data_IF_688181356032
#
_entry.id   IF_688181356032
#
_cell.length_a   1.000
_cell.length_b   1.000
_cell.length_c   1.000
_cell.angle_alpha   90.00
_cell.angle_beta   90.00
_cell.angle_gamma   90.00
#
_symmetry.space_group_name_H-M   'P 1'
#
loop_
_entity.id
_entity.type
_entity.pdbx_description
1 polymer ?
#
# COMPACT_ATOMS: atom_id res chain seq x y z
N UNK A 1 -18.20 29.31 20.16
CA UNK A 1 -17.45 29.38 19.12
C UNK A 1 -16.05 28.40 19.79
N UNK A 2 -16.04 27.60 19.63
CA UNK A 2 -14.82 26.78 20.51
C UNK A 2 -14.10 26.45 19.31
N UNK A 3 -12.31 26.20 19.42
CA UNK A 3 -11.35 25.24 18.85
C UNK A 3 -10.40 25.79 18.15
N UNK A 4 -9.69 27.09 18.15
CA UNK A 4 -8.67 27.18 17.76
C UNK A 4 -7.38 27.84 18.52
N UNK A 5 -7.34 26.60 19.66
CA UNK A 5 -6.24 26.29 19.81
C UNK A 5 -5.29 25.15 20.28
N UNK A 6 -4.75 24.93 19.91
CA UNK A 6 -3.32 23.75 19.69
C UNK A 6 -2.86 22.93 18.64
N UNK A 7 -2.02 23.54 18.47
CA UNK A 7 -1.04 23.44 16.89
C UNK A 7 0.07 23.49 17.03
N UNK A 8 0.72 23.64 18.35
CA UNK A 8 2.32 23.74 18.58
C UNK A 8 2.85 22.85 19.88
N UNK A 9 2.76 21.76 19.77
CA UNK A 9 3.91 20.87 20.15
C UNK A 9 4.58 19.23 20.09
N UNK A 10 5.44 19.99 18.66
CA UNK A 10 5.89 18.75 18.19
C UNK A 10 7.17 19.36 17.12
N UNK A 11 7.81 19.81 17.94
CA UNK A 11 9.05 20.07 17.66
C UNK A 11 10.36 20.09 18.63
N UNK A 12 10.18 19.08 19.81
CA UNK A 12 11.12 19.04 20.54
C UNK A 12 11.47 17.60 20.62
N UNK A 13 11.65 16.73 19.65
CA UNK A 13 12.60 15.35 20.03
C UNK A 13 13.20 15.25 18.65
N UNK A 14 13.54 16.30 18.15
CA UNK A 14 15.27 16.08 16.74
C UNK A 14 16.35 16.17 17.38
N UNK A 15 16.67 15.86 18.19
CA UNK A 15 17.77 15.97 18.59
C UNK A 15 18.89 14.93 19.49
N UNK A 16 18.18 14.06 19.45
CA UNK A 16 18.95 12.74 19.67
C UNK A 16 19.54 11.71 19.14
N UNK A 17 18.72 11.64 17.86
CA UNK A 17 19.69 10.71 16.76
C UNK A 17 20.88 11.41 16.17
N UNK A 18 21.70 12.30 16.66
CA UNK A 18 23.01 12.46 16.13
C UNK A 18 24.14 11.88 17.08
N UNK A 19 23.87 11.39 17.96
CA UNK A 19 24.73 10.98 18.83
C UNK A 19 25.74 9.55 18.45
N UNK A 20 26.77 9.74 17.66
CA UNK A 20 27.60 8.89 16.50
C UNK A 20 27.58 7.89 18.06
N UNK A 21 28.45 6.57 16.99
CA UNK A 21 29.00 5.49 18.20
C UNK A 21 30.37 5.69 18.28
N UNK A 22 30.41 6.20 19.48
CA UNK A 22 31.60 5.81 20.65
C UNK A 22 32.44 4.49 20.07
N UNK A 23 33.37 4.64 19.72
CA UNK A 23 33.98 3.38 19.86
C UNK A 23 33.94 2.29 21.26
N UNK A 24 33.19 0.94 20.99
CA UNK A 24 33.18 0.04 21.57
C UNK A 24 34.45 -0.93 21.35
N UNK A 25 35.41 -1.04 22.43
CA UNK A 25 36.77 -1.67 22.60
C UNK A 25 36.53 -3.16 22.16
N UNK A 26 37.68 -3.76 21.12
CA UNK A 26 37.24 -5.00 21.13
C UNK A 26 37.40 -5.55 22.51
N UNK A 27 36.75 -6.59 22.81
CA UNK A 27 36.38 -7.42 24.02
C UNK A 27 35.83 -8.19 24.73
N UNK A 28 34.74 -8.18 23.44
CA UNK A 28 33.30 -9.24 23.45
C UNK A 28 34.12 -10.52 22.60
N UNK A 29 34.00 -11.60 23.43
CA UNK A 29 33.74 -12.96 22.76
C UNK A 29 32.56 -13.30 22.14
N UNK A 30 32.81 -12.90 20.61
CA UNK A 30 31.59 -13.57 19.96
C UNK A 30 31.16 -14.67 20.58
N UNK A 31 29.88 -14.84 20.90
CA UNK A 31 28.88 -15.69 21.42
C UNK A 31 27.83 -16.08 19.93
N UNK A 32 29.05 -17.21 19.63
CA UNK A 32 28.15 -17.70 18.13
C UNK A 32 27.16 -18.64 18.86
N UNK A 33 25.77 -18.15 18.37
CA UNK A 33 24.44 -18.51 18.71
C UNK A 33 23.99 -20.02 17.32
N UNK A 34 24.96 -20.66 17.33
CA UNK A 34 24.61 -21.60 16.00
C UNK A 34 23.50 -22.67 16.41
N UNK A 35 22.60 -22.48 17.20
CA UNK A 35 21.84 -23.62 17.41
C UNK A 35 20.25 -23.17 17.97
N UNK A 36 19.97 -22.34 18.02
CA UNK A 36 19.02 -21.81 19.04
C UNK A 36 17.76 -20.76 18.78
N UNK A 37 17.71 -20.51 17.52
CA UNK A 37 17.18 -19.40 17.10
C UNK A 37 15.83 -19.79 16.18
N UNK A 38 15.75 -21.29 15.81
CA UNK A 38 14.76 -22.02 15.37
C UNK A 38 13.21 -22.58 15.64
N UNK A 39 12.15 -21.85 14.88
CA UNK A 39 10.93 -22.41 15.33
C UNK A 39 10.60 -24.18 16.01
N UNK A 40 10.25 -24.44 16.49
CA UNK A 40 10.62 -25.76 17.66
C UNK A 40 9.20 -26.56 16.69
N UNK A 41 9.47 -27.49 16.28
CA UNK A 41 9.06 -28.75 15.50
C UNK A 41 7.84 -29.10 16.72
N UNK A 42 6.38 -28.99 16.10
CA UNK A 42 5.29 -29.18 16.63
C UNK A 42 4.42 -30.45 16.36
N UNK A 43 4.12 -30.97 16.63
CA UNK A 43 3.15 -32.56 16.01
C UNK A 43 1.57 -31.94 16.59
N UNK A 44 0.86 -32.30 15.39
CA UNK A 44 -0.71 -31.77 15.84
C UNK A 44 -1.46 -30.52 16.76
N UNK A 45 -0.64 -29.33 16.07
CA UNK A 45 -0.58 -28.69 17.32
C UNK A 45 -0.17 -27.30 16.60
N UNK A 46 -0.85 -26.19 16.85
CA UNK A 46 -0.30 -25.10 15.76
C UNK A 46 1.27 -24.48 15.95
N UNK A 47 1.40 -23.90 14.83
CA UNK A 47 3.24 -23.66 15.20
C UNK A 47 3.05 -22.42 15.64
N UNK A 48 4.57 -22.61 16.31
CA UNK A 48 4.95 -21.14 16.67
C UNK A 48 5.67 -20.52 16.03
N UNK A 49 4.57 -19.21 15.76
CA UNK A 49 4.74 -18.00 14.94
C UNK A 49 5.76 -16.88 15.59
N UNK A 50 6.96 -16.32 14.53
CA UNK A 50 7.34 -15.21 15.54
C UNK A 50 6.28 -13.88 15.19
N UNK A 51 6.34 -13.07 15.99
CA UNK A 51 5.60 -11.70 16.22
C UNK A 51 6.42 -10.81 15.04
N UNK A 52 7.39 -11.05 14.57
CA UNK A 52 7.54 -9.67 13.64
C UNK A 52 7.38 -10.26 12.15
N UNK A 53 7.12 -11.91 12.26
CA UNK A 53 6.60 -12.05 10.58
C UNK A 53 5.02 -12.34 10.68
N UNK A 54 4.21 -12.26 11.56
CA UNK A 54 2.92 -11.90 11.76
C UNK A 54 2.86 -10.07 11.15
N UNK A 55 3.55 -9.60 12.10
CA UNK A 55 3.36 -7.69 12.04
C UNK A 55 3.84 -7.64 10.75
N UNK A 56 4.99 -8.11 9.98
CA UNK A 56 5.52 -8.00 8.28
C UNK A 56 4.46 -8.41 7.41
N UNK A 57 3.32 -9.41 8.00
CA UNK A 57 3.02 -9.92 6.88
C UNK A 57 1.26 -8.72 6.71
N UNK A 58 0.74 -8.53 7.86
CA UNK A 58 -0.12 -7.78 8.70
C UNK A 58 0.59 -6.42 7.55
N UNK A 59 1.60 -5.67 7.93
CA UNK A 59 2.00 -4.39 6.95
C UNK A 59 1.87 -4.84 5.20
N UNK A 60 2.54 -5.86 4.64
CA UNK A 60 2.16 -6.18 3.37
C UNK A 60 0.85 -5.81 2.56
N UNK A 61 0.08 -7.06 3.94
CA UNK A 61 -1.63 -6.96 3.27
C UNK A 61 -2.24 -5.42 3.01
N UNK A 62 -2.03 -4.79 4.16
CA UNK A 62 -2.23 -3.55 4.80
C UNK A 62 -1.97 -2.38 3.69
N UNK A 63 -0.79 -3.04 2.78
CA UNK A 63 -0.02 -1.75 1.91
C UNK A 63 -0.45 -1.98 0.65
N UNK A 64 -0.79 -3.28 0.33
CA UNK A 64 -1.15 -4.00 -1.01
C UNK A 64 -2.87 -3.47 -1.07
N UNK A 65 -3.67 -3.50 0.04
CA UNK A 65 -4.92 -3.10 0.15
C UNK A 65 -5.21 -1.39 -0.08
N UNK A 66 -3.81 -0.80 0.72
CA UNK A 66 -3.69 0.90 0.75
C UNK A 66 -3.41 1.27 -0.47
N UNK A 67 -2.63 0.21 -1.36
CA UNK A 67 -1.98 0.57 -2.73
C UNK A 67 -3.45 0.50 -3.78
N UNK A 68 -4.28 -0.94 -3.57
CA UNK A 68 -5.29 -0.52 -4.36
C UNK A 68 -6.15 0.31 -4.40
N UNK A 69 -6.79 0.77 -3.57
CA UNK A 69 -7.69 1.83 -2.74
C UNK A 69 -6.99 2.96 -3.23
N UNK A 70 -5.97 3.41 -3.22
CA UNK A 70 -5.13 4.65 -3.33
C UNK A 70 -5.41 4.97 -5.00
N UNK A 71 -4.77 3.64 -5.85
CA UNK A 71 -4.38 3.67 -7.09
C UNK A 71 -6.34 3.75 -7.65
N UNK A 72 -6.88 3.10 -7.49
CA UNK A 72 -8.15 3.29 -7.48
C UNK A 72 -9.03 4.96 -7.46
N UNK A 73 -8.47 5.20 -6.65
CA UNK A 73 -8.80 6.84 -6.03
C UNK A 73 -8.21 7.98 -7.21
N UNK A 74 -6.76 7.40 -7.47
CA UNK A 74 -5.62 8.75 -8.17
C UNK A 74 -6.03 8.20 -9.76
N UNK A 75 -6.35 6.70 -10.24
CA UNK A 75 -6.41 6.51 -11.38
C UNK A 75 -7.68 5.20 -11.71
N UNK A 76 -9.27 6.01 -11.38
CA UNK A 76 -10.34 5.22 -11.83
C UNK A 76 -10.28 5.17 -13.29
N UNK A 77 -10.35 5.47 -14.15
CA UNK A 77 -10.05 5.85 -15.31
C UNK A 77 -9.61 4.72 -16.04
N UNK A 78 -8.36 3.89 -15.65
CA UNK A 78 -7.74 2.49 -16.27
C UNK A 78 -8.85 1.69 -15.91
N UNK A 79 -9.60 1.33 -14.86
CA UNK A 79 -10.76 0.61 -14.22
C UNK A 79 -11.72 0.95 -15.48
N UNK A 80 -12.72 2.55 -15.07
CA UNK A 80 -13.83 2.42 -15.51
C UNK A 80 -13.86 2.81 -17.26
N UNK A 81 -12.81 3.31 -17.79
CA UNK A 81 -12.92 3.28 -18.86
C UNK A 81 -12.27 4.85 -19.17
N UNK A 82 -11.17 5.34 -20.17
CA UNK A 82 -11.21 6.67 -20.28
C UNK A 82 -12.01 7.63 -21.07
N UNK A 83 -12.95 6.89 -21.72
CA UNK A 83 -13.39 7.22 -22.73
C UNK A 83 -14.72 6.65 -22.72
N UNK A 84 -15.58 7.36 -22.95
CA UNK A 84 -17.51 7.01 -23.21
C UNK A 84 -17.48 6.46 -24.40
N UNK A 85 -18.43 5.37 -24.46
CA UNK A 85 -18.45 4.32 -25.42
C UNK A 85 -19.73 5.10 -25.96
N UNK A 86 -19.48 5.63 -27.17
CA UNK A 86 -20.42 5.76 -27.51
C UNK A 86 -21.52 5.01 -28.43
N UNK A 87 -23.20 5.76 -27.94
CA UNK A 87 -24.51 4.70 -28.88
C UNK A 87 -24.14 4.90 -29.73
N UNK A 88 -24.12 3.57 -30.96
CA UNK A 88 -24.44 3.25 -32.46
C UNK A 88 -25.77 3.88 -32.86
N UNK A 89 -26.99 3.87 -32.31
CA UNK A 89 -28.11 4.59 -32.79
C UNK A 89 -27.87 5.90 -32.52
N UNK A 90 -27.12 6.90 -31.95
CA UNK A 90 -27.29 8.62 -31.93
C UNK A 90 -26.28 9.06 -33.16
N UNK A 91 -25.87 7.80 -33.79
CA UNK A 91 -25.12 8.49 -35.40
C UNK A 91 -26.25 8.40 -36.69
N UNK A 92 -26.28 9.84 -36.73
CA UNK A 92 -27.04 10.27 -38.21
C UNK A 92 -27.30 9.27 -39.12
N UNK A 93 -28.18 8.65 -40.20
CA UNK A 93 -28.00 7.87 -41.07
C UNK A 93 -27.05 9.01 -42.24
N UNK A 94 -26.99 10.19 -42.02
CA UNK A 94 -26.06 11.38 -42.74
C UNK A 94 -24.92 10.82 -42.74
N UNK A 95 -24.03 10.58 -41.59
CA UNK A 95 -22.81 10.08 -41.28
C UNK A 95 -22.76 8.56 -41.60
N UNK A 96 -23.36 7.75 -41.10
CA UNK A 96 -23.52 6.88 -41.67
C UNK A 96 -23.54 6.49 -43.26
N UNK A 97 -23.89 7.53 -44.51
CA UNK A 97 -23.93 7.29 -45.51
C UNK A 97 -25.35 5.93 -46.21
N UNK A 98 -26.56 6.11 -45.00
CA UNK A 98 -27.82 5.57 -45.38
C UNK A 98 -28.87 6.90 -46.31
N UNK A 99 -28.26 6.82 -47.74
CA UNK A 99 -29.60 7.35 -48.08
C UNK A 99 -31.36 7.10 -48.04
N UNK A 100 -32.08 8.14 -47.71
CA UNK A 100 -32.98 7.99 -47.63
C UNK A 100 -33.71 6.79 -49.36
N UNK A 101 -34.07 6.02 -48.68
CA UNK A 101 -35.00 5.14 -49.94
C UNK A 101 -36.23 5.76 -50.54
N UNK A 102 -36.26 7.05 -50.90
CA UNK A 102 -37.56 8.10 -51.28
C UNK A 102 -37.91 7.58 -52.29
N UNK A 103 -38.40 6.89 -52.70
CA UNK A 103 -39.14 5.92 -54.18
C UNK A 103 -40.38 5.73 -54.17
N UNK A 104 -41.02 7.43 -54.28
CA UNK A 104 -43.00 7.90 -54.69
C UNK A 104 -42.82 9.01 -55.09
#
# INVERSE_FOLDING_TARGET
MSALTRLVSFVRVGGQWFRGPGSRAAGGSGVRHAGSVHIEPRYRQFPQLTKSQVIQAEIFSGTMWFWILWRFWHDSDAVLGHFPYPDPSQWTDEELGILPDDED
#
